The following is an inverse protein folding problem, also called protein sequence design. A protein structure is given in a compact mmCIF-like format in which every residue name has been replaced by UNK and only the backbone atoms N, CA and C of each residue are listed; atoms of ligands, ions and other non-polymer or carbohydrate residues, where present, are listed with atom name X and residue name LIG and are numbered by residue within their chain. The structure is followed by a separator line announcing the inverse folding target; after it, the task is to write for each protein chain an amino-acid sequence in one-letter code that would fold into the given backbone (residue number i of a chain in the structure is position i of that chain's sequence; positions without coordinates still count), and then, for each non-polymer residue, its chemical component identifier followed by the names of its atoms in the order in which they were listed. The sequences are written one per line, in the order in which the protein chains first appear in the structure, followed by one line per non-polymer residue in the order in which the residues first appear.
data_IF_944413045386
#
_entry.id   IF_944413045386
#
_cell.length_a   1.000
_cell.length_b   1.000
_cell.length_c   1.000
_cell.angle_alpha   90.00
_cell.angle_beta   90.00
_cell.angle_gamma   90.00
#
_symmetry.space_group_name_H-M   'P 1'
#
loop_
_entity.id
_entity.type
_entity.pdbx_description
1 polymer ?
#
# COMPACT_ATOMS: atom_id res chain seq x y z
N UNK A 1 17.15 3.35 11.33
CA UNK A 1 15.91 3.18 10.19
C UNK A 1 14.93 1.91 10.77
N UNK A 2 13.79 2.58 11.06
CA UNK A 2 12.53 2.16 11.69
C UNK A 2 11.77 0.94 11.37
N UNK A 3 11.55 0.44 9.81
CA UNK A 3 10.77 -0.36 9.84
C UNK A 3 11.92 -2.47 9.09
N UNK A 4 13.19 -2.12 9.23
CA UNK A 4 14.06 -2.94 9.39
C UNK A 4 13.60 -4.21 9.95
N UNK A 5 13.56 -4.13 11.29
CA UNK A 5 12.97 -5.09 12.02
C UNK A 5 11.49 -4.85 12.20
N UNK A 6 10.98 -4.82 10.89
CA UNK A 6 9.41 -5.13 10.74
C UNK A 6 9.40 -5.68 9.03
N UNK A 7 9.63 -5.41 8.18
CA UNK A 7 10.02 -5.75 6.65
C UNK A 7 11.77 -5.66 6.92
N UNK A 8 12.05 -7.27 6.08
CA UNK A 8 13.32 -7.83 5.94
C UNK A 8 14.03 -6.91 4.54
N UNK A 9 13.37 -6.13 3.42
CA UNK A 9 13.95 -5.60 2.59
C UNK A 9 12.96 -4.28 2.29
N UNK A 10 13.08 -2.95 3.58
CA UNK A 10 11.77 -2.10 3.43
C UNK A 10 12.07 -1.23 2.48
N UNK A 11 13.34 -0.94 2.25
CA UNK A 11 12.93 0.17 1.12
C UNK A 11 12.59 -0.41 -0.66
N UNK A 12 12.79 -1.66 -0.67
CA UNK A 12 12.20 -2.50 -1.85
C UNK A 12 10.64 -2.45 -2.25
N UNK A 13 10.04 -2.16 -2.92
CA UNK A 13 8.91 -2.06 -3.60
C UNK A 13 8.94 -3.71 -3.81
N UNK A 14 7.39 -3.90 -2.87
CA UNK A 14 7.49 -5.40 -2.65
C UNK A 14 5.75 -5.38 -2.39
N UNK A 15 5.31 -5.66 -3.61
CA UNK A 15 3.94 -5.65 -3.87
C UNK A 15 2.95 -7.14 -3.00
N UNK A 16 3.94 -8.43 -3.13
CA UNK A 16 3.61 -9.43 -2.49
C UNK A 16 3.62 -9.34 -1.07
N UNK A 17 4.07 -8.70 -0.56
CA UNK A 17 4.21 -8.38 1.02
C UNK A 17 2.62 -8.10 1.59
N UNK A 18 1.47 -8.15 0.79
CA UNK A 18 0.62 -7.49 1.16
C UNK A 18 -0.60 -8.43 0.13
N UNK A 19 0.12 -9.52 -0.45
CA UNK A 19 -1.30 -10.70 -0.55
C UNK A 19 -1.64 -11.88 0.52
N UNK A 20 -2.78 -12.08 0.51
CA UNK A 20 -3.54 -13.15 1.10
C UNK A 20 -2.88 -13.95 1.72
N UNK A 21 -1.96 -14.51 1.11
CA UNK A 21 -1.16 -15.84 1.50
C UNK A 21 -0.07 -15.52 2.70
N UNK A 22 0.32 -14.27 2.73
CA UNK A 22 1.61 -13.14 3.54
C UNK A 22 0.56 -12.23 4.29
N UNK A 23 -0.74 -12.52 4.69
CA UNK A 23 -1.43 -11.87 5.61
C UNK A 23 -1.32 -12.47 6.97
N UNK A 24 -0.81 -13.53 7.41
CA UNK A 24 -0.31 -14.10 8.83
C UNK A 24 0.97 -13.35 8.97
N UNK A 25 1.65 -12.35 8.17
CA UNK A 25 3.31 -12.42 7.94
C UNK A 25 2.92 -10.52 8.39
N UNK A 26 2.18 -10.00 8.24
CA UNK A 26 1.88 -8.77 8.35
C UNK A 26 1.62 -8.40 10.16
N UNK A 27 2.76 -7.70 10.74
CA UNK A 27 2.43 -7.07 11.63
C UNK A 27 1.23 -6.38 12.48
N UNK A 28 0.56 -6.28 12.85
CA UNK A 28 -0.37 -5.26 13.84
C UNK A 28 -0.13 -3.96 13.99
N UNK A 29 -1.04 -3.09 13.37
CA UNK A 29 -0.24 -1.34 13.14
C UNK A 29 0.78 -0.96 12.34
N UNK A 30 1.70 -1.84 11.91
CA UNK A 30 3.30 -1.29 11.11
C UNK A 30 2.46 -1.24 9.69
N UNK A 31 1.91 -0.88 9.53
CA UNK A 31 0.96 0.30 7.91
C UNK A 31 -0.40 1.08 8.51
N UNK A 32 -0.46 2.09 8.36
CA UNK A 32 -1.20 3.11 8.80
C UNK A 32 -1.07 4.35 8.12
N UNK A 33 -0.97 4.18 6.80
CA UNK A 33 -0.62 5.44 5.98
C UNK A 33 -1.81 6.88 5.95
N UNK A 34 -2.93 6.35 6.34
CA UNK A 34 -3.45 6.71 6.74
C UNK A 34 -4.61 7.00 8.42
N UNK A 35 -3.82 6.45 8.53
CA UNK A 35 -3.43 6.60 9.56
C UNK A 35 -4.67 5.52 11.03
N UNK A 36 -5.30 5.78 12.12
CA UNK A 36 -6.07 5.19 12.64
C UNK A 36 -6.87 5.93 13.71
N UNK A 37 -8.06 5.31 14.51
CA UNK A 37 -8.83 6.41 15.32
C UNK A 37 -9.71 7.20 14.90
N UNK A 38 -9.64 8.28 15.55
CA UNK A 38 -10.94 9.15 15.71
C UNK A 38 -10.50 10.19 14.61
N UNK A 39 -9.07 10.64 14.72
CA UNK A 39 -8.34 11.33 13.50
C UNK A 39 -7.85 10.48 12.40
N UNK A 40 -8.25 9.60 11.79
CA UNK A 40 -7.54 8.69 10.92
C UNK A 40 -8.14 9.59 9.32
N UNK A 41 -7.58 9.33 8.68
CA UNK A 41 -8.02 10.41 6.95
C UNK A 41 -9.74 10.08 7.10
N UNK A 42 -10.12 11.09 7.02
CA UNK A 42 -11.23 11.01 6.22
C UNK A 42 -11.60 10.22 5.12
N UNK A 43 -10.61 11.10 3.95
CA UNK A 43 -10.07 10.61 2.52
C UNK A 43 -10.13 9.46 2.11
N UNK A 44 -9.91 8.15 3.04
CA UNK A 44 -9.31 7.04 3.30
C UNK A 44 -9.88 6.08 1.69
N UNK A 45 -10.92 5.89 2.08
CA UNK A 45 -11.76 5.03 0.66
C UNK A 45 -11.80 5.98 -0.40
N UNK A 46 -12.07 7.42 -0.48
CA UNK A 46 -12.05 8.22 -1.85
C UNK A 46 -10.52 8.18 -2.47
N UNK A 47 -9.53 8.36 -1.45
CA UNK A 47 -8.28 8.06 -2.22
C UNK A 47 -7.99 6.62 -2.48
N UNK A 48 -8.02 6.01 -2.20
CA UNK A 48 -7.81 4.10 -2.81
C UNK A 48 -8.58 4.42 -3.99
N UNK A 49 -9.95 4.77 -4.30
CA UNK A 49 -11.02 4.66 -5.23
C UNK A 49 -10.41 5.28 -6.20
N UNK A 50 -9.96 6.52 -6.13
CA UNK A 50 -9.00 7.11 -7.17
C UNK A 50 -8.15 6.80 -7.60
N UNK A 51 -6.71 6.67 -6.73
CA UNK A 51 -5.98 5.94 -6.92
C UNK A 51 -5.99 4.36 -8.05
N UNK A 52 -6.70 3.57 -7.75
CA UNK A 52 -7.16 2.71 -8.19
C UNK A 52 -8.36 3.06 -9.98
N UNK A 53 -8.76 3.77 -9.53
CA UNK A 53 -9.00 3.89 -11.72
C UNK A 53 -8.13 4.62 -11.86
N UNK A 54 -7.45 5.77 -11.95
CA UNK A 54 -6.23 6.17 -12.50
C UNK A 54 -5.53 5.03 -12.84
N UNK A 55 -5.22 4.69 -11.52
CA UNK A 55 -3.75 3.40 -12.21
C UNK A 55 -4.65 2.49 -13.25
N UNK A 56 -6.05 1.59 -13.27
CA UNK A 56 -6.34 1.48 -14.22
C UNK A 56 -6.96 2.65 -15.96
N UNK A 57 -6.91 3.56 -15.50
CA UNK A 57 -6.81 4.24 -16.60
C UNK A 57 -5.44 3.85 -17.61
N UNK A 58 -4.61 4.84 -17.16
CA UNK A 58 -3.53 4.94 -17.46
C UNK A 58 -2.54 3.44 -17.74
N UNK A 59 -2.86 2.39 -16.82
CA UNK A 59 -2.53 1.00 -17.45
C UNK A 59 -2.96 0.26 -18.68
N UNK A 60 -4.31 0.71 -18.83
CA UNK A 60 -5.61 -0.03 -20.22
C UNK A 60 -5.11 1.02 -21.34
N UNK A 61 -4.58 2.33 -21.24
CA UNK A 61 -3.67 3.07 -22.50
C UNK A 61 -2.63 3.38 -22.74
N UNK A 62 -2.02 3.20 -22.18
CA UNK A 62 -0.38 3.78 -22.09
C UNK A 62 0.01 2.07 -21.70
N UNK A 63 1.71 1.99 -22.84
CA UNK A 63 2.54 0.93 -22.55
C UNK A 63 3.65 1.74 -21.70
N UNK A 64 3.93 1.55 -20.50
CA UNK A 64 5.39 2.29 -20.18
C UNK A 64 6.63 1.60 -20.57
N UNK A 65 7.21 2.39 -21.79
CA UNK A 65 8.41 1.31 -21.89
C UNK A 65 9.12 1.85 -20.95
N UNK A 66 10.93 1.52 -20.87
CA UNK A 66 12.20 1.65 -20.78
C UNK A 66 12.64 3.37 -20.97
#
# INVERSE_FOLDING_TARGET
MKYDKIYGEPNKFNPDRFMPENASRLVPYAYLPFGAGRRSCIGTRFGLFVIGRSLCHVIARYRFGR
#
